data_IF_946263647811
#
_entry.id   IF_946263647811
#
_cell.length_a   1.000
_cell.length_b   1.000
_cell.length_c   1.000
_cell.angle_alpha   90.00
_cell.angle_beta   90.00
_cell.angle_gamma   90.00
#
_symmetry.space_group_name_H-M   'P 1'
#
loop_
_entity.id
_entity.type
_entity.pdbx_description
1 polymer ?
#
# COMPACT_ATOMS: atom_id res chain seq x y z
N UNK A 1 -8.88 -32.91 37.89
CA UNK A 1 -8.84 -31.27 38.10
C UNK A 1 -9.44 -30.81 37.00
N UNK A 2 -10.70 -29.98 37.49
CA UNK A 2 -11.50 -29.20 36.82
C UNK A 2 -10.79 -28.04 36.65
N UNK A 3 -10.79 -27.58 35.17
CA UNK A 3 -10.47 -26.11 35.03
C UNK A 3 -11.19 -25.14 34.93
N UNK A 4 -11.34 -23.99 36.10
CA UNK A 4 -12.56 -23.16 35.74
C UNK A 4 -11.88 -22.10 34.99
N UNK A 5 -13.28 -21.62 34.28
CA UNK A 5 -13.58 -20.49 33.53
C UNK A 5 -13.02 -18.74 34.09
N UNK A 6 -12.57 -18.42 33.50
CA UNK A 6 -12.59 -17.24 33.99
C UNK A 6 -13.21 -16.17 32.99
N UNK A 7 -14.10 -15.50 33.35
CA UNK A 7 -14.93 -14.48 32.52
C UNK A 7 -14.60 -13.21 33.32
N UNK A 8 -13.46 -12.05 32.42
CA UNK A 8 -13.40 -10.80 32.64
C UNK A 8 -14.92 -9.78 32.57
N UNK A 9 -15.02 -9.47 33.41
CA UNK A 9 -16.11 -8.42 33.53
C UNK A 9 -15.58 -6.79 33.24
N UNK A 10 -16.38 -6.30 31.68
CA UNK A 10 -15.96 -4.49 32.41
C UNK A 10 -16.40 -4.03 33.28
N UNK A 11 -15.75 -3.14 33.80
CA UNK A 11 -16.40 -2.09 34.61
C UNK A 11 -15.85 -0.79 34.14
N UNK A 12 -16.82 0.52 33.40
CA UNK A 12 -16.80 1.42 33.54
C UNK A 12 -16.26 2.35 34.40
N UNK A 13 -15.15 3.58 34.07
CA UNK A 13 -15.01 4.94 35.12
C UNK A 13 -15.56 5.73 34.15
N UNK A 14 -16.82 6.05 35.27
CA UNK A 14 -17.05 7.44 34.87
C UNK A 14 -17.23 8.43 36.33
N UNK A 15 -16.47 9.34 36.02
CA UNK A 15 -16.64 10.60 37.09
C UNK A 15 -16.80 11.89 36.84
N UNK A 16 -17.62 12.19 37.43
CA UNK A 16 -18.06 13.54 37.16
C UNK A 16 -17.32 14.53 37.18
N UNK A 17 -18.15 15.74 36.27
CA UNK A 17 -17.33 17.25 36.28
C UNK A 17 -18.75 17.92 36.63
N UNK A 18 -18.94 18.07 38.32
CA UNK A 18 -20.00 19.30 38.59
C UNK A 18 -19.41 20.99 38.12
N UNK A 19 -20.36 21.79 38.01
CA UNK A 19 -20.27 23.20 37.57
C UNK A 19 -19.98 23.72 38.58
N UNK A 20 -19.55 25.19 38.30
CA UNK A 20 -19.92 26.72 39.12
C UNK A 20 -20.19 27.58 37.75
N UNK A 21 -21.33 28.18 37.50
CA UNK A 21 -21.93 29.49 37.43
C UNK A 21 -21.06 30.32 38.23
N UNK A 22 -20.86 31.61 37.34
CA UNK A 22 -21.10 33.15 37.44
C UNK A 22 -20.04 34.31 37.52
N UNK A 23 -21.21 35.49 36.74
CA UNK A 23 -21.50 36.24 36.09
C UNK A 23 -21.05 37.22 35.07
N UNK A 24 -21.40 37.60 34.39
CA UNK A 24 -21.19 38.76 33.74
C UNK A 24 -20.61 39.56 32.48
N UNK A 25 -21.67 40.33 31.80
CA UNK A 25 -21.21 41.19 30.86
C UNK A 25 -20.96 41.03 29.07
N UNK A 26 -22.09 41.73 28.29
CA UNK A 26 -21.64 41.28 27.14
C UNK A 26 -20.65 42.24 26.26
N UNK A 27 -19.93 41.69 25.31
CA UNK A 27 -19.00 41.86 24.49
C UNK A 27 -19.23 41.15 23.01
N UNK A 28 -19.02 42.63 22.13
CA UNK A 28 -19.60 42.73 20.51
C UNK A 28 -19.11 41.48 19.86
N UNK A 29 -19.29 40.63 18.65
CA UNK A 29 -19.04 40.54 17.75
C UNK A 29 -17.83 40.82 17.29
N UNK A 30 -16.61 39.86 17.58
CA UNK A 30 -15.76 39.58 16.03
C UNK A 30 -15.61 38.57 15.74
N UNK A 31 -16.17 38.39 14.50
CA UNK A 31 -15.78 37.41 13.22
C UNK A 31 -14.22 37.83 12.82
N UNK A 32 -13.13 37.22 13.11
CA UNK A 32 -12.48 37.19 12.65
C UNK A 32 -12.13 36.25 11.76
N UNK A 33 -12.21 36.55 10.32
CA UNK A 33 -12.33 36.25 8.95
C UNK A 33 -10.73 35.37 9.55
N UNK A 34 -10.37 34.37 9.41
CA UNK A 34 -9.01 33.45 8.77
C UNK A 34 -8.97 33.26 7.34
N UNK A 35 -8.01 34.68 7.41
CA UNK A 35 -7.04 34.48 5.83
C UNK A 35 -6.68 33.07 6.12
N UNK A 36 -6.87 32.35 4.54
CA UNK A 36 -6.42 31.27 4.34
C UNK A 36 -4.75 31.44 4.34
N UNK A 37 -4.33 31.14 5.46
CA UNK A 37 -2.73 30.77 5.21
C UNK A 37 -2.15 30.49 4.08
N UNK A 38 -1.44 31.04 3.00
CA UNK A 38 -0.87 30.70 2.10
C UNK A 38 -0.04 29.50 2.57
N UNK A 39 0.06 28.40 1.70
CA UNK A 39 0.94 27.04 1.78
C UNK A 39 2.74 27.25 1.54
N UNK A 40 3.22 27.76 2.25
CA UNK A 40 4.33 27.84 1.69
C UNK A 40 4.82 26.49 1.75
N UNK A 41 5.28 26.19 0.23
CA UNK A 41 6.17 24.81 -0.19
C UNK A 41 7.18 24.63 0.79
N UNK A 42 6.94 24.03 1.83
CA UNK A 42 8.24 23.36 2.78
C UNK A 42 8.43 22.46 2.30
N UNK A 43 9.89 22.44 1.37
CA UNK A 43 10.74 21.59 1.25
C UNK A 43 10.45 20.07 2.00
N UNK A 44 10.11 19.03 1.02
CA UNK A 44 10.28 17.57 1.44
C UNK A 44 10.95 17.48 2.91
N UNK A 45 10.68 16.55 4.08
CA UNK A 45 11.22 16.64 5.02
C UNK A 45 12.43 15.79 4.74
N UNK A 46 13.33 15.79 5.91
CA UNK A 46 14.65 15.12 5.51
C UNK A 46 14.01 13.97 5.04
N UNK A 47 14.47 12.73 4.43
CA UNK A 47 14.07 10.98 4.37
C UNK A 47 14.57 10.54 5.48
N UNK A 48 13.91 9.65 6.04
CA UNK A 48 14.47 8.63 6.90
C UNK A 48 15.68 7.71 5.79
N UNK A 49 16.74 7.39 6.86
CA UNK A 49 17.53 6.90 5.71
C UNK A 49 17.23 5.11 6.07
N UNK A 50 16.61 4.41 7.06
CA UNK A 50 15.92 3.45 6.66
C UNK A 50 14.85 3.66 7.59
N UNK A 51 14.06 2.06 7.81
CA UNK A 51 12.64 2.48 8.81
C UNK A 51 13.31 1.79 10.00
N UNK A 52 14.77 1.03 10.40
CA UNK A 52 14.97 1.52 11.48
C UNK A 52 15.56 2.62 12.46
N UNK A 53 15.86 3.37 11.54
CA UNK A 53 15.73 5.12 12.01
C UNK A 53 14.86 5.59 12.09
N UNK A 54 13.36 5.33 11.66
CA UNK A 54 12.36 5.61 11.88
C UNK A 54 11.76 5.08 13.26
N UNK A 55 12.06 3.87 13.45
CA UNK A 55 11.64 3.12 14.51
C UNK A 55 11.73 4.02 15.80
N UNK A 56 13.35 4.51 15.37
CA UNK A 56 14.01 4.90 16.71
C UNK A 56 13.55 6.28 16.95
N UNK A 57 12.79 6.91 16.62
CA UNK A 57 12.28 8.45 16.45
C UNK A 57 11.60 8.23 17.48
N UNK A 58 11.94 8.64 18.70
CA UNK A 58 11.06 9.22 19.64
C UNK A 58 9.58 9.80 19.56
N UNK A 59 9.80 10.85 18.68
CA UNK A 59 8.31 11.38 18.39
C UNK A 59 7.68 10.76 17.69
N UNK A 60 7.95 9.24 16.68
CA UNK A 60 6.47 8.26 16.19
C UNK A 60 6.56 7.56 17.14
N UNK A 61 5.37 6.75 17.38
CA UNK A 61 4.98 5.88 17.96
C UNK A 61 4.21 4.96 16.72
N UNK A 62 3.95 3.54 17.13
CA UNK A 62 3.57 2.27 16.37
C UNK A 62 1.86 2.62 16.94
N UNK A 63 1.23 2.23 15.70
CA UNK A 63 -0.36 2.23 16.32
C UNK A 63 -0.89 3.76 16.58
N UNK A 64 -0.09 4.80 16.50
CA UNK A 64 -0.49 5.92 16.29
C UNK A 64 0.02 7.10 15.47
N UNK A 65 1.07 6.96 14.86
CA UNK A 65 2.12 7.88 13.93
C UNK A 65 1.86 6.92 12.77
N UNK A 66 2.53 5.27 12.82
CA UNK A 66 2.33 4.17 11.67
C UNK A 66 2.44 3.13 12.30
N UNK A 67 2.06 2.14 11.77
CA UNK A 67 1.49 0.77 11.97
C UNK A 67 2.38 -0.10 11.22
N UNK A 68 2.85 -1.65 10.87
CA UNK A 68 3.44 -2.35 10.61
C UNK A 68 2.17 -3.37 10.67
N UNK A 69 1.41 -3.80 9.32
CA UNK A 69 0.87 -4.48 8.73
C UNK A 69 0.67 -6.02 7.84
N UNK A 70 0.64 -6.87 8.59
CA UNK A 70 1.74 -8.50 7.97
C UNK A 70 0.35 -9.27 8.19
N UNK A 71 0.57 -10.59 7.28
CA UNK A 71 0.03 -11.80 7.84
C UNK A 71 0.91 -12.52 6.80
N UNK A 72 1.11 -13.74 7.32
CA UNK A 72 1.92 -14.76 6.71
C UNK A 72 0.88 -16.38 6.87
N UNK A 73 0.36 -16.76 6.31
CA UNK A 73 -0.64 -17.61 6.33
C UNK A 73 0.12 -19.23 6.44
N UNK A 74 -0.17 -19.87 7.62
CA UNK A 74 -0.30 -20.85 8.40
C UNK A 74 -0.35 -21.75 7.42
N UNK A 75 0.76 -23.10 7.19
CA UNK A 75 0.87 -24.18 6.61
C UNK A 75 1.03 -25.29 7.47
N UNK A 76 0.58 -26.18 7.31
CA UNK A 76 1.08 -27.82 8.16
C UNK A 76 0.73 -28.60 6.97
N UNK A 77 2.46 -28.62 6.61
CA UNK A 77 2.71 -29.84 6.14
C UNK A 77 3.26 -31.10 6.77
N UNK A 78 2.31 -31.67 8.00
CA UNK A 78 2.96 -32.77 8.38
C UNK A 78 2.51 -34.15 7.83
N UNK A 79 1.92 -34.33 6.53
CA UNK A 79 1.27 -35.32 6.62
C UNK A 79 2.13 -35.83 4.76
N UNK A 80 2.67 -36.81 5.03
CA UNK A 80 3.28 -37.40 4.19
C UNK A 80 2.84 -37.74 2.79
N UNK A 81 1.40 -38.08 3.11
CA UNK A 81 0.92 -38.57 1.64
C UNK A 81 0.37 -37.71 0.88
N UNK A 82 0.19 -36.34 1.44
CA UNK A 82 -0.30 -35.10 1.11
C UNK A 82 0.94 -34.32 0.25
N UNK A 83 0.62 -33.40 -0.46
CA UNK A 83 1.71 -32.73 -0.80
C UNK A 83 0.83 -30.71 -1.24
N UNK A 84 1.50 -30.03 -0.40
CA UNK A 84 0.82 -28.72 -0.88
C UNK A 84 1.91 -28.11 -1.63
N UNK A 85 0.63 -26.89 -2.08
CA UNK A 85 1.38 -25.82 -3.00
C UNK A 85 2.42 -24.76 -1.45
N UNK A 86 3.67 -24.66 -2.32
CA UNK A 86 4.18 -23.65 -1.58
C UNK A 86 3.82 -22.09 -2.00
N UNK A 87 3.63 -20.86 -1.09
CA UNK A 87 3.13 -20.11 -0.93
C UNK A 87 4.44 -19.65 -2.33
N UNK A 88 3.61 -18.82 -3.36
CA UNK A 88 4.75 -18.27 -4.29
C UNK A 88 4.92 -17.25 -4.36
N UNK A 89 3.84 -16.08 -4.21
CA UNK A 89 3.82 -14.31 -4.27
C UNK A 89 3.24 -13.96 -3.07
N UNK A 90 4.06 -12.96 -2.55
CA UNK A 90 3.46 -11.93 -1.70
C UNK A 90 3.33 -10.75 -2.19
N UNK A 91 2.63 -9.62 -1.62
CA UNK A 91 2.45 -8.46 -1.71
C UNK A 91 3.06 -7.86 -0.51
N UNK A 92 3.61 -6.49 -1.37
CA UNK A 92 4.29 -5.20 -0.46
C UNK A 92 3.83 -4.08 -0.59
N UNK A 93 3.37 -3.37 0.52
CA UNK A 93 2.79 -2.17 -0.18
C UNK A 93 3.73 -1.23 1.11
N UNK A 94 4.77 -0.74 0.62
CA UNK A 94 6.45 -0.38 1.94
C UNK A 94 5.62 1.11 1.72
N UNK A 95 4.50 2.10 1.76
CA UNK A 95 3.85 3.16 1.94
C UNK A 95 3.07 3.53 1.67
N UNK A 96 2.04 2.62 2.68
CA UNK A 96 0.67 2.25 3.03
C UNK A 96 0.29 3.59 3.59
N UNK A 97 -1.22 3.67 3.97
CA UNK A 97 -1.78 4.34 4.82
C UNK A 97 -1.58 5.80 4.23
N UNK A 98 -1.48 6.67 5.20
CA UNK A 98 -1.43 8.25 3.86
C UNK A 98 -0.26 8.45 3.28
N UNK A 99 1.14 7.56 3.28
CA UNK A 99 1.98 7.72 3.11
C UNK A 99 1.83 7.85 1.00
N UNK A 100 1.68 7.00 0.42
CA UNK A 100 0.82 6.68 -0.90
C UNK A 100 -0.70 6.25 -0.97
N UNK A 101 -1.56 7.33 -0.58
CA UNK A 101 -2.93 6.67 -0.69
C UNK A 101 -3.50 5.79 -1.14
N UNK A 102 -3.98 4.65 -1.38
CA UNK A 102 -4.99 3.71 -1.76
C UNK A 102 -3.72 2.44 -1.73
N UNK A 103 -2.49 2.45 -2.01
CA UNK A 103 -2.04 1.24 -1.36
C UNK A 103 -1.87 -0.16 -0.78
N UNK A 104 -1.95 0.98 0.47
CA UNK A 104 -2.83 -0.21 1.67
C UNK A 104 -4.31 -0.96 0.67
N UNK A 105 -4.92 -0.42 0.69
CA UNK A 105 -6.02 -0.89 0.21
C UNK A 105 -6.28 -2.10 -0.84
N UNK A 106 -5.28 -1.44 -1.96
CA UNK A 106 -4.60 -2.41 -3.06
C UNK A 106 -4.13 -3.70 -2.72
N UNK A 107 -3.30 -3.29 -1.57
CA UNK A 107 -2.72 -4.57 -1.28
C UNK A 107 -2.83 -5.58 -0.51
N UNK A 108 -4.53 -5.25 0.06
CA UNK A 108 -5.29 -5.80 1.21
C UNK A 108 -6.61 -6.67 -0.12
N UNK A 109 -7.09 -5.79 -1.40
CA UNK A 109 -7.64 -6.76 -1.79
C UNK A 109 -6.89 -7.75 -3.03
N UNK A 110 -5.31 -7.19 -3.46
CA UNK A 110 -4.68 -8.24 -3.97
C UNK A 110 -4.44 -9.14 -3.28
N UNK A 111 -4.43 -9.28 -1.80
CA UNK A 111 -4.29 -10.32 -1.10
C UNK A 111 -5.42 -11.43 -0.89
N UNK A 112 -6.15 -10.97 -1.66
CA UNK A 112 -7.76 -11.50 -1.43
C UNK A 112 -8.84 -11.28 0.18
N UNK A 113 -8.21 -10.35 0.65
CA UNK A 113 -9.10 -9.72 1.82
C UNK A 113 -9.88 -8.17 2.14
N UNK A 114 -11.01 -7.60 2.17
CA UNK A 114 -12.09 -6.57 2.04
C UNK A 114 -10.49 -5.58 2.95
N UNK A 115 -11.06 -4.54 1.98
CA UNK A 115 -10.34 -3.10 2.58
C UNK A 115 -10.84 -2.94 3.73
N UNK A 116 -12.48 -2.55 3.82
CA UNK A 116 -13.48 -2.45 4.57
C UNK A 116 -13.54 -3.26 5.92
N UNK A 117 -13.26 -4.62 5.93
CA UNK A 117 -13.20 -5.47 6.78
C UNK A 117 -11.96 -6.72 6.65
N UNK A 118 -10.88 -5.78 7.00
CA UNK A 118 -9.53 -6.36 7.09
C UNK A 118 -9.29 -7.59 7.80
N UNK A 119 -10.14 -7.72 9.26
CA UNK A 119 -9.77 -8.69 10.28
C UNK A 119 -11.01 -9.92 9.59
N UNK A 120 -11.81 -9.64 8.99
CA UNK A 120 -12.63 -10.72 7.84
C UNK A 120 -12.14 -11.69 7.35
N UNK A 121 -13.18 -13.03 7.12
CA UNK A 121 -12.23 -13.97 5.97
C UNK A 121 -12.10 -13.28 4.71
N UNK A 122 -11.65 -14.39 4.21
CA UNK A 122 -11.11 -13.96 2.16
C UNK A 122 -11.79 -13.67 2.03
N UNK A 123 -12.19 -13.25 1.21
CA UNK A 123 -13.50 -12.27 0.14
C UNK A 123 -12.53 -12.77 -1.42
N UNK A 124 -11.29 -13.50 -1.78
CA UNK A 124 -11.37 -14.28 -2.70
C UNK A 124 -10.70 -15.72 -2.20
N UNK A 125 -10.97 -16.75 -3.10
CA UNK A 125 -10.49 -18.17 -3.10
C UNK A 125 -9.36 -18.69 -3.21
N UNK A 126 -8.34 -17.57 -2.93
CA UNK A 126 -7.15 -17.79 -2.88
C UNK A 126 -6.33 -16.50 -2.15
N UNK A 127 -5.31 -16.84 -1.51
CA UNK A 127 -4.90 -15.11 -0.60
C UNK A 127 -3.08 -15.40 -0.52
N UNK A 128 -3.10 -14.47 -0.71
CA UNK A 128 -1.37 -13.75 -0.18
C UNK A 128 -0.71 -13.46 0.87
N UNK A 129 0.07 -13.85 1.00
CA UNK A 129 0.90 -13.36 2.34
C UNK A 129 1.14 -11.78 1.84
N UNK A 130 0.47 -10.90 2.86
CA UNK A 130 1.54 -9.47 2.63
C UNK A 130 1.90 -8.54 4.07
N UNK A 131 2.92 -7.54 3.19
CA UNK A 131 3.46 -6.84 4.49
C UNK A 131 2.89 -5.31 3.89
N UNK A 132 2.69 -4.53 4.87
CA UNK A 132 2.01 -3.28 4.65
C UNK A 132 2.78 -2.32 5.84
N UNK A 133 3.32 -1.42 5.23
CA UNK A 133 4.24 -0.21 7.00
C UNK A 133 2.95 1.22 6.12
N UNK A 134 2.02 1.49 6.81
CA UNK A 134 1.08 2.52 7.16
C UNK A 134 1.29 3.60 7.68
N UNK A 135 1.48 4.47 7.43
CA UNK A 135 1.50 6.06 7.76
C UNK A 135 -0.18 6.56 8.24
N UNK A 136 -0.01 6.87 9.56
CA UNK A 136 -1.26 6.90 10.35
C UNK A 136 -1.76 8.34 10.86
N UNK A 137 -0.55 9.32 10.33
CA UNK A 137 -0.43 10.36 11.15
C UNK A 137 -2.14 11.53 10.17
N UNK A 138 -3.04 12.36 10.84
CA UNK A 138 -3.93 12.76 9.91
C UNK A 138 -3.38 13.76 8.51
N UNK A 139 -2.05 14.50 8.52
CA UNK A 139 -1.30 14.99 7.66
C UNK A 139 0.11 14.59 7.57
N UNK A 140 0.76 14.75 6.50
CA UNK A 140 2.27 14.96 7.05
C UNK A 140 3.25 13.63 6.73
N UNK A 141 1.86 12.69 6.15
CA UNK A 141 2.69 11.12 6.32
C UNK A 141 3.79 11.14 5.08
N UNK A 142 3.91 11.92 4.03
CA UNK A 142 4.82 11.75 3.21
C UNK A 142 6.87 12.12 4.30
N UNK A 143 6.41 12.55 5.41
CA UNK A 143 7.75 12.30 6.14
C UNK A 143 7.77 10.88 7.12
N UNK A 144 7.45 9.83 6.43
CA UNK A 144 7.44 9.13 7.17
C UNK A 144 7.86 7.97 5.81
N UNK A 145 8.39 8.37 4.92
CA UNK A 145 8.25 7.79 3.15
C UNK A 145 10.17 6.98 3.74
N UNK A 146 10.11 5.78 3.44
CA UNK A 146 11.82 5.23 3.36
C UNK A 146 11.88 4.61 2.18
N UNK A 147 12.88 5.38 1.40
CA UNK A 147 12.26 4.50 -0.44
C UNK A 147 13.06 3.19 -0.07
N UNK A 148 12.25 2.42 -1.18
CA UNK A 148 12.68 1.00 -1.34
C UNK A 148 13.84 0.19 -1.31
N UNK A 149 14.25 1.48 -1.78
CA UNK A 149 16.55 0.53 -1.71
C UNK A 149 16.79 0.63 -0.25
N UNK A 150 16.07 1.51 0.72
CA UNK A 150 16.63 2.07 2.00
C UNK A 150 15.84 0.83 3.07
N UNK A 151 14.38 0.19 2.21
CA UNK A 151 13.86 -0.45 3.48
C UNK A 151 14.99 -1.74 4.00
N UNK A 152 14.70 -1.57 5.77
CA UNK A 152 15.59 -2.41 6.22
C UNK A 152 14.40 -3.07 7.59
N UNK A 153 12.99 -3.20 7.16
CA UNK A 153 12.30 -3.51 8.12
C UNK A 153 12.15 -4.97 7.96
N UNK A 154 12.12 -5.56 8.64
CA UNK A 154 12.87 -7.34 9.28
C UNK A 154 12.01 -8.21 8.75
N UNK A 155 10.30 -7.62 8.91
CA UNK A 155 9.14 -8.70 8.84
C UNK A 155 9.37 -7.90 6.71
N UNK A 156 9.11 -7.40 6.32
CA UNK A 156 9.05 -6.58 4.83
C UNK A 156 10.22 -7.83 3.71
N UNK A 157 11.26 -7.48 4.34
CA UNK A 157 12.74 -8.19 4.13
C UNK A 157 12.23 -9.83 4.23
N UNK A 158 12.11 -10.67 5.66
CA UNK A 158 11.76 -11.80 5.74
C UNK A 158 10.65 -12.53 4.77
N UNK A 159 9.60 -11.37 4.58
CA UNK A 159 8.40 -12.22 3.87
C UNK A 159 9.00 -11.74 2.05
N UNK A 160 9.43 -10.80 1.52
CA UNK A 160 9.88 -11.01 0.43
C UNK A 160 11.22 -12.20 0.36
N UNK A 161 11.80 -12.60 1.60
CA UNK A 161 13.20 -13.72 0.60
C UNK A 161 12.64 -14.64 1.16
N UNK A 162 11.27 -15.33 1.60
CA UNK A 162 10.53 -16.42 1.66
C UNK A 162 9.51 -16.60 0.35
N UNK A 163 9.56 -16.04 -0.76
CA UNK A 163 8.31 -16.09 -2.24
C UNK A 163 9.31 -16.26 -2.84
N UNK A 164 9.06 -16.97 -4.25
CA UNK A 164 9.47 -16.89 -5.62
C UNK A 164 9.25 -15.57 -5.86
N UNK A 165 8.36 -14.62 -5.63
CA UNK A 165 7.62 -13.12 -6.39
C UNK A 165 7.00 -12.45 -5.54
N UNK A 166 7.47 -11.76 -5.45
CA UNK A 166 7.02 -9.85 -4.92
C UNK A 166 6.28 -8.76 -5.63
N UNK A 167 4.87 -8.53 -5.83
CA UNK A 167 4.19 -7.36 -5.95
C UNK A 167 4.45 -6.04 -5.08
N UNK A 168 5.10 -5.46 -5.39
CA UNK A 168 5.30 -4.55 -4.48
C UNK A 168 4.63 -3.24 -4.67
N UNK A 169 3.59 -2.72 -4.03
CA UNK A 169 2.70 -1.08 -4.80
C UNK A 169 3.50 -0.04 -4.39
N UNK A 170 3.37 1.12 -5.01
CA UNK A 170 3.70 2.17 -5.03
C UNK A 170 3.02 3.17 -5.76
N UNK A 171 2.81 4.51 -5.42
CA UNK A 171 1.88 5.69 -5.51
C UNK A 171 3.55 6.51 -6.18
N UNK A 172 3.45 7.73 -6.99
CA UNK A 172 3.96 8.68 -7.13
C UNK A 172 3.14 9.27 -7.78
N UNK A 173 3.85 10.51 -8.40
CA UNK A 173 3.36 11.46 -8.93
C UNK A 173 3.09 12.01 -10.44
N UNK A 174 1.90 11.88 -11.13
CA UNK A 174 2.62 12.02 -12.48
C UNK A 174 3.40 12.81 -13.24
N UNK A 175 3.61 13.88 -13.19
CA UNK A 175 4.81 14.79 -13.08
C UNK A 175 6.21 14.31 -13.10
N UNK A 176 6.07 12.93 -11.96
CA UNK A 176 7.76 12.65 -11.89
C UNK A 176 8.68 12.08 -13.12
N UNK A 177 7.12 11.30 -13.76
CA UNK A 177 7.36 10.42 -14.80
C UNK A 177 8.16 10.97 -15.72
N UNK A 178 7.30 12.13 -15.89
CA UNK A 178 8.21 13.01 -17.50
C UNK A 178 8.29 11.83 -18.53
N UNK A 179 6.70 11.44 -18.47
CA UNK A 179 6.39 10.40 -19.50
C UNK A 179 6.30 11.01 -21.08
N UNK A 180 6.57 10.88 -22.12
CA UNK A 180 6.45 11.11 -23.48
C UNK A 180 5.04 11.96 -24.22
N UNK A 181 4.76 13.34 -23.95
CA UNK A 181 3.50 14.36 -24.13
C UNK A 181 2.49 13.53 -25.54
N UNK A 182 3.79 13.28 -26.14
CA UNK A 182 3.20 12.39 -27.56
C UNK A 182 2.28 11.48 -27.56
N UNK A 183 2.11 10.62 -26.32
CA UNK A 183 1.56 9.60 -25.78
C UNK A 183 0.83 9.69 -24.60
N UNK A 184 1.78 10.64 -23.79
CA UNK A 184 0.76 10.95 -22.23
C UNK A 184 0.68 12.80 -22.30
N UNK A 185 -0.69 13.02 -23.30
CA UNK A 185 -1.05 14.84 -23.29
C UNK A 185 -0.99 15.54 -21.66
N UNK A 186 -0.20 16.82 -21.72
CA UNK A 186 -0.51 17.78 -20.46
C UNK A 186 -1.51 17.53 -20.43
N UNK A 187 -2.72 17.88 -20.86
CA UNK A 187 -4.10 17.52 -20.37
C UNK A 187 -4.62 16.28 -20.48
N UNK A 188 -5.52 15.89 -20.03
CA UNK A 188 -6.44 14.21 -20.06
C UNK A 188 -6.22 13.51 -19.21
N UNK A 189 -6.42 12.04 -19.27
CA UNK A 189 -6.37 11.31 -18.77
C UNK A 189 -4.71 11.09 -17.54
N UNK A 190 -3.98 10.82 -16.41
CA UNK A 190 -2.80 11.13 -15.98
C UNK A 190 -2.85 9.90 -15.20
N UNK A 191 -3.82 9.14 -15.15
CA UNK A 191 -4.14 7.46 -14.57
C UNK A 191 -3.05 6.35 -15.41
N UNK A 192 -1.77 6.61 -14.89
CA UNK A 192 -0.77 5.29 -15.42
C UNK A 192 -0.36 4.77 -14.28
N UNK A 193 0.15 3.27 -14.55
CA UNK A 193 0.62 2.53 -13.86
C UNK A 193 2.12 2.20 -14.83
N UNK A 194 2.94 2.36 -13.48
CA UNK A 194 4.52 2.39 -13.92
C UNK A 194 4.34 1.24 -13.39
N UNK A 195 5.13 -0.43 -14.72
CA UNK A 195 5.70 -1.19 -14.32
C UNK A 195 6.99 -1.42 -14.06
N UNK A 196 7.36 -2.13 -13.40
CA UNK A 196 9.02 -2.07 -12.63
C UNK A 196 9.49 -3.56 -11.64
N UNK A 197 10.82 -3.54 -11.95
CA UNK A 197 11.54 -4.85 -11.14
C UNK A 197 11.83 -6.09 -11.59
N UNK A 198 12.72 -6.26 -11.62
CA UNK A 198 14.00 -7.45 -12.51
C UNK A 198 13.02 -8.47 -12.89
N UNK A 199 11.58 -8.90 -12.92
CA UNK A 199 11.12 -10.33 -13.08
C UNK A 199 10.36 -9.75 -14.53
N UNK A 200 10.97 -9.90 -15.54
CA UNK A 200 10.27 -9.07 -16.81
C UNK A 200 9.27 -10.23 -17.60
N UNK A 201 9.11 -11.40 -17.19
CA UNK A 201 7.79 -12.11 -17.44
C UNK A 201 6.65 -11.46 -16.31
N UNK A 202 7.00 -11.38 -15.52
CA UNK A 202 6.38 -10.49 -14.26
C UNK A 202 5.37 -9.33 -14.93
N UNK A 203 6.50 -8.20 -15.37
CA UNK A 203 6.21 -6.78 -15.98
C UNK A 203 5.16 -7.01 -17.11
N UNK A 204 5.85 -8.06 -17.53
CA UNK A 204 5.12 -8.24 -19.13
C UNK A 204 3.47 -8.86 -19.03
N UNK A 205 3.44 -9.78 -17.90
CA UNK A 205 2.20 -10.07 -17.40
C UNK A 205 1.37 -9.30 -16.81
N UNK A 206 1.65 -8.23 -16.10
CA UNK A 206 1.10 -6.49 -15.18
C UNK A 206 0.59 -5.89 -16.86
N UNK A 207 1.59 -5.75 -17.19
CA UNK A 207 1.17 -4.56 -18.60
C UNK A 207 -0.04 -5.04 -19.16
N UNK A 208 0.06 -6.47 -19.53
CA UNK A 208 -0.86 -6.70 -20.37
C UNK A 208 -2.07 -6.46 -19.51
N UNK A 209 -2.03 -7.41 -18.43
CA UNK A 209 -3.59 -7.76 -17.47
C UNK A 209 -3.90 -6.32 -17.30
N UNK A 210 -3.45 -5.48 -17.20
CA UNK A 210 -3.51 -3.98 -16.97
C UNK A 210 -4.49 -3.23 -17.52
N UNK A 211 -3.76 -3.17 -19.11
CA UNK A 211 -4.28 -2.73 -19.97
C UNK A 211 -5.55 -3.81 -21.01
N UNK A 212 -5.77 -5.05 -20.51
CA UNK A 212 -6.84 -5.72 -20.72
C UNK A 212 -7.70 -5.16 -20.04
N UNK A 213 -7.42 -4.95 -18.41
CA UNK A 213 -8.88 -4.05 -17.61
C UNK A 213 -9.01 -2.59 -17.95
N UNK A 214 -8.45 -2.35 -19.00
CA UNK A 214 -8.79 -0.74 -19.47
C UNK A 214 -8.33 0.52 -18.83
N UNK A 215 -7.33 0.40 -18.03
CA UNK A 215 -6.26 0.91 -17.70
C UNK A 215 -4.99 1.28 -18.66
N UNK A 216 -4.32 2.09 -18.20
CA UNK A 216 -2.81 2.58 -19.03
C UNK A 216 -1.78 2.16 -17.90
N UNK A 217 -0.66 0.94 -18.99
CA UNK A 217 0.16 1.25 -17.91
C UNK A 217 1.84 0.99 -19.17
N UNK A 218 2.54 1.19 -18.60
CA UNK A 218 3.66 0.98 -19.75
C UNK A 218 4.84 0.39 -18.68
N UNK A 219 5.76 -0.54 -19.26
CA UNK A 219 7.06 -1.39 -18.66
C UNK A 219 8.39 0.16 -18.69
N UNK A 220 8.70 0.33 -17.27
CA UNK A 220 9.63 1.52 -16.86
C UNK A 220 10.88 0.95 -17.63
N UNK A 221 11.08 -0.30 -18.35
CA UNK A 221 12.16 -0.89 -18.88
C UNK A 221 12.15 -0.84 -20.79
N UNK A 222 11.15 -0.63 -20.93
CA UNK A 222 10.77 0.31 -22.53
C UNK A 222 12.12 1.18 -23.28
N UNK A 223 12.47 0.38 -24.23
CA UNK A 223 13.48 2.39 -24.34
C UNK A 223 12.38 3.47 -25.17
N UNK A 224 10.92 3.45 -24.89
CA UNK A 224 10.41 4.29 -25.51
C UNK A 224 9.99 5.78 -24.14
N UNK A 225 10.63 4.86 -22.47
CA UNK A 225 10.45 5.19 -21.40
C UNK A 225 11.34 5.05 -20.51
N UNK A 226 11.94 4.18 -20.78
CA UNK A 226 13.10 4.05 -19.61
C UNK A 226 14.12 5.30 -19.38
N UNK A 227 14.70 5.92 -20.39
CA UNK A 227 15.11 7.28 -20.25
C UNK A 227 14.59 8.15 -18.64
N UNK A 228 13.40 8.49 -18.45
CA UNK A 228 12.85 9.03 -17.86
C UNK A 228 12.56 8.28 -16.75
N UNK A 229 12.26 6.88 -16.35
CA UNK A 229 12.05 5.99 -15.50
C UNK A 229 12.55 5.16 -14.67
N UNK A 230 13.99 5.65 -14.81
CA UNK A 230 15.04 5.13 -14.22
C UNK A 230 14.90 4.93 -12.87
N UNK A 231 14.37 6.09 -11.69
CA UNK A 231 13.97 6.18 -10.56
C UNK A 231 12.57 5.28 -9.88
N UNK A 232 11.80 5.16 -10.92
CA UNK A 232 10.77 4.25 -11.10
C UNK A 232 10.71 2.71 -11.32
N UNK A 233 11.83 2.40 -11.74
CA UNK A 233 12.09 1.10 -12.55
C UNK A 233 12.11 -0.07 -11.66
N UNK A 234 12.50 0.01 -10.35
CA UNK A 234 12.52 -1.19 -8.97
C UNK A 234 13.73 -1.91 -9.55
N UNK A 235 14.67 -0.96 -10.39
CA UNK A 235 16.10 -2.14 -10.83
C UNK A 235 16.78 -2.14 -9.70
N UNK A 236 16.62 -1.48 -8.44
CA UNK A 236 17.86 -1.47 -7.71
C UNK A 236 18.31 -3.00 -6.95
N UNK A 237 18.80 -3.43 -6.71
CA UNK A 237 19.54 -4.58 -5.86
C UNK A 237 18.57 -5.06 -4.30
N UNK A 238 18.66 -3.93 -3.78
CA UNK A 238 18.53 -3.61 -2.63
C UNK A 238 16.94 -3.82 -2.45
N UNK A 239 15.97 -3.68 -3.34
CA UNK A 239 14.64 -3.30 -3.45
C UNK A 239 13.96 -4.94 -2.91
N UNK A 240 13.40 -4.40 -1.62
CA UNK A 240 12.59 -5.66 -1.41
C UNK A 240 11.52 -6.56 -2.29
N UNK A 241 11.05 -5.97 -3.66
CA UNK A 241 11.44 -6.68 -4.33
C UNK A 241 11.84 -7.34 -5.20
N UNK A 242 12.86 -7.27 -5.29
CA UNK A 242 14.34 -8.11 -5.59
C UNK A 242 14.76 -9.26 -5.02
N UNK A 243 13.87 -8.88 -4.05
CA UNK A 243 15.31 -9.71 -2.82
C UNK A 243 14.49 -10.92 -2.31
N UNK A 244 13.66 -11.84 -3.54
CA UNK A 244 12.93 -13.16 -3.45
C UNK A 244 13.94 -14.22 -3.81
N UNK A 245 13.05 -15.60 -3.75
CA UNK A 245 14.20 -16.45 -3.97
C UNK A 245 14.61 -16.78 -5.11
N UNK A 246 14.09 -15.64 -6.39
CA UNK A 246 14.55 -15.56 -7.81
C UNK A 246 15.08 -14.21 -7.96
N UNK A 247 15.53 -13.60 -7.02
CA UNK A 247 16.16 -12.58 -7.06
C UNK A 247 15.81 -11.39 -7.73
N UNK A 248 14.26 -11.16 -8.12
CA UNK A 248 13.57 -10.45 -9.16
C UNK A 248 12.30 -10.75 -8.67
N UNK A 249 11.60 -9.68 -8.79
CA UNK A 249 9.93 -9.47 -8.18
C UNK A 249 9.51 -8.02 -9.40
N UNK A 250 8.21 -8.04 -9.24
CA UNK A 250 7.62 -6.74 -10.13
C UNK A 250 7.32 -5.62 -8.55
N UNK A 251 7.30 -4.38 -9.59
CA UNK A 251 6.53 -3.01 -8.95
C UNK A 251 5.96 -2.62 -9.88
N UNK A 252 4.74 -2.21 -8.82
CA UNK A 252 3.77 -0.89 -9.83
C UNK A 252 3.90 0.56 -8.66
N UNK A 253 4.10 1.44 -9.78
CA UNK A 253 4.14 3.18 -9.36
C UNK A 253 3.01 3.37 -9.86
N UNK A 254 1.87 3.65 -8.86
CA UNK A 254 0.61 3.86 -9.49
C UNK A 254 0.48 5.87 -9.36
N UNK A 255 0.35 6.37 -10.61
CA UNK A 255 0.19 7.82 -10.50
C UNK A 255 -1.21 8.27 -9.50
N UNK A 256 -1.25 9.45 -8.58
CA UNK A 256 -2.09 9.64 -8.04
C UNK A 256 -3.48 10.02 -8.49
N UNK A 257 -3.53 10.13 -9.51
CA UNK A 257 -4.94 10.30 -10.40
C UNK A 257 -5.39 8.51 -10.68
N UNK A 258 -4.48 7.53 -10.76
CA UNK A 258 -4.78 6.12 -10.95
C UNK A 258 -5.21 5.55 -9.89
N UNK A 259 -4.92 5.74 -8.42
CA UNK A 259 -5.08 5.71 -7.41
C UNK A 259 -6.10 6.24 -6.44
N UNK A 260 -6.59 7.45 -7.01
CA UNK A 260 -7.93 7.98 -6.78
C UNK A 260 -8.75 7.53 -7.46
N UNK A 261 -8.65 7.30 -8.75
CA UNK A 261 -10.04 6.66 -9.98
C UNK A 261 -10.47 5.06 -9.21
N UNK A 262 -9.81 4.33 -8.40
CA UNK A 262 -9.97 3.29 -8.01
C UNK A 262 -11.37 3.64 -6.67
N UNK A 263 -11.70 4.42 -6.11
CA UNK A 263 -12.33 4.35 -5.23
C UNK A 263 -13.86 5.44 -5.29
N UNK A 264 -14.81 5.08 -4.60
CA UNK A 264 -15.56 6.04 -4.99
C UNK A 264 -15.19 7.59 -4.23
N UNK A 265 -14.73 7.86 -3.47
CA UNK A 265 -14.53 8.07 -2.10
C UNK A 265 -12.77 8.22 -1.72
N UNK A 266 -12.09 8.77 -2.57
CA UNK A 266 -10.72 9.08 -1.91
C UNK A 266 -9.65 9.74 -0.89
N UNK A 267 -10.86 10.59 -0.49
CA UNK A 267 -10.42 11.42 0.80
C UNK A 267 -10.04 11.19 1.56
N UNK A 268 -10.35 10.26 2.19
CA UNK A 268 -9.70 9.37 3.32
C UNK A 268 -9.50 7.73 3.45
N UNK A 269 -8.86 7.06 4.60
CA UNK A 269 -9.17 5.79 4.40
C UNK A 269 -9.47 5.07 5.02
N UNK A 270 -10.73 6.29 5.88
CA UNK A 270 -12.57 5.42 6.17
C UNK A 270 -12.96 5.34 4.51
N UNK A 271 -13.18 6.43 3.79
CA UNK A 271 -13.85 6.61 2.71
C UNK A 271 -13.41 5.32 1.60
N UNK A 272 -11.99 5.31 1.53
CA UNK A 272 -11.52 4.27 0.59
C UNK A 272 -11.96 3.13 1.03
N UNK A 273 -11.70 2.72 2.16
CA UNK A 273 -12.68 1.35 2.96
C UNK A 273 -13.94 1.11 2.38
N UNK A 274 -14.45 1.76 2.67
CA UNK A 274 -16.22 2.38 2.12
C UNK A 274 -16.65 2.46 0.60
N UNK A 275 -15.89 2.58 0.13
CA UNK A 275 -16.28 2.52 -1.23
C UNK A 275 -15.30 2.19 -2.36
N UNK A 276 -14.98 0.92 -2.21
CA UNK A 276 -13.80 0.48 -2.96
C UNK A 276 -14.60 -0.53 -3.31
N UNK A 277 -15.84 -1.34 -3.08
CA UNK A 277 -16.48 -2.29 -3.93
C UNK A 277 -17.83 -2.07 -4.23
N UNK A 278 -18.07 -0.54 -4.78
CA UNK A 278 -19.05 0.34 -5.26
C UNK A 278 -19.37 -0.52 -6.79
N UNK A 279 -20.57 -0.25 -6.89
CA UNK A 279 -21.12 -1.24 -8.48
C UNK A 279 -19.77 -0.34 -9.66
N UNK A 280 -19.74 -1.65 -10.38
CA UNK A 280 -18.45 -1.05 -11.73
C UNK A 280 -17.23 -0.90 -11.55
N UNK A 281 -17.05 -1.25 -9.75
CA UNK A 281 -15.22 -1.01 -9.09
C UNK A 281 -13.95 -0.97 -10.45
N UNK A 282 -13.93 0.02 -10.25
CA UNK A 282 -12.48 0.23 -11.03
C UNK A 282 -11.06 -0.48 -10.59
N UNK A 283 -11.47 -0.70 -9.03
CA UNK A 283 -10.49 -0.96 -8.09
C UNK A 283 -10.77 -2.95 -8.09
N UNK A 284 -11.80 -2.87 -8.19
CA UNK A 284 -11.88 -4.47 -8.13
C UNK A 284 -11.46 -4.77 -9.49
N UNK A 285 -11.66 -4.18 -10.93
CA UNK A 285 -11.11 -4.32 -12.23
C UNK A 285 -9.49 -4.96 -12.26
N UNK A 286 -9.23 -3.47 -11.77
CA UNK A 286 -7.58 -3.20 -11.27
C UNK A 286 -6.71 -4.25 -10.42
N UNK A 287 -7.49 -4.48 -9.29
CA UNK A 287 -7.14 -6.13 -8.31
C UNK A 287 -7.06 -7.33 -9.14
N UNK A 288 -8.05 -7.28 -10.20
CA UNK A 288 -8.04 -8.84 -10.43
C UNK A 288 -7.38 -8.94 -11.74
N UNK A 289 -6.81 -7.59 -12.33
CA UNK A 289 -5.91 -8.12 -13.91
C UNK A 289 -4.21 -8.06 -13.20
N UNK A 290 -3.98 -7.54 -11.94
CA UNK A 290 -2.92 -8.18 -10.93
C UNK A 290 -2.73 -9.70 -10.50
N UNK A 291 -4.01 -9.67 -10.02
CA UNK A 291 -4.27 -11.38 -9.62
C UNK A 291 -4.00 -12.36 -10.87
N UNK A 292 -4.84 -11.94 -12.45
CA UNK A 292 -4.45 -12.38 -13.30
C UNK A 292 -3.08 -12.71 -13.99
N UNK A 293 -2.19 -11.57 -13.46
CA UNK A 293 -0.89 -11.60 -14.01
C UNK A 293 -0.01 -12.09 -12.84
N UNK A 294 -0.31 -12.58 -11.34
CA UNK A 294 0.53 -13.46 -10.59
C UNK A 294 -0.16 -14.61 -11.18
N UNK A 295 -1.15 -15.18 -11.45
CA UNK A 295 -1.65 -16.27 -12.00
C UNK A 295 -1.11 -16.78 -12.88
N UNK A 296 -0.46 -16.02 -14.14
CA UNK A 296 0.30 -16.13 -15.51
C UNK A 296 1.87 -16.12 -15.19
N UNK A 297 2.23 -15.68 -14.33
CA UNK A 297 3.82 -16.13 -13.69
C UNK A 297 3.87 -17.04 -13.11
N UNK A 298 3.08 -17.34 -12.14
CA UNK A 298 3.53 -19.11 -11.27
C UNK A 298 3.02 -20.46 -12.19
N UNK A 299 2.10 -19.87 -13.15
CA UNK A 299 1.68 -21.30 -13.98
C UNK A 299 3.30 -21.15 -15.03
N UNK A 300 3.96 -20.52 -14.89
CA UNK A 300 5.28 -20.64 -15.28
C UNK A 300 5.89 -20.71 -14.99
N UNK A 301 6.15 -21.08 -13.64
CA UNK A 301 7.39 -21.44 -12.47
C UNK A 301 6.88 -23.15 -12.10
N UNK A 302 8.21 -23.97 -12.44
CA UNK A 302 8.06 -25.42 -12.07
C UNK A 302 8.03 -25.22 -10.64
N UNK A 303 7.67 -26.28 -10.04
CA UNK A 303 7.22 -26.47 -8.56
C UNK A 303 9.03 -26.69 -7.69
N UNK A 304 9.60 -25.77 -7.71
CA UNK A 304 11.19 -26.18 -6.68
C UNK A 304 10.65 -27.16 -5.91
#
# INVERSE_FOLDING_TARGET
>A
MTFTERTTSRRTVLTALAAAATVGGPVLSQLAAAAPAAAATAADPAEYPSNTALYQDTNLVEGTSYSRRYRRHQQFDLKMSEKYDFPRTAILALHGGGIEIGTTELCLGIAGYSPGDSAGAPILPTVHDYFMFEGLLSAGNSALHVTSKNCDDHVALSTAASHLNVLSLHGCKFDQLKLPTSTFPSTGSRAVAVVGGLNAAFRTALVTEIKAAGFQAVDAFDSRYSATLGEFNGSHVDNPCNLTMLRKGAQLELTTELRESLFGDSSSRGARADTWDDQESLFKSFRDACRRAIATVEAGQPIL
#
